data_IF_247969997478
#
_entry.id   IF_247969997478
#
_cell.length_a   1.000
_cell.length_b   1.000
_cell.length_c   1.000
_cell.angle_alpha   90.00
_cell.angle_beta   90.00
_cell.angle_gamma   90.00
#
_symmetry.space_group_name_H-M   'P 1'
#
loop_
_entity.id
_entity.type
_entity.pdbx_description
1 polymer ?
#
# COMPACT_ATOMS: atom_id res chain seq x y z
N UNK A 1 -41.37 39.54 2.32
CA UNK A 1 -41.32 39.31 3.61
C UNK A 1 -40.24 38.02 3.56
N UNK A 2 -38.63 38.00 3.76
CA UNK A 2 -37.64 37.51 3.29
C UNK A 2 -37.72 36.74 4.67
N UNK A 3 -37.59 35.46 4.64
CA UNK A 3 -37.31 34.37 6.21
C UNK A 3 -35.72 34.62 6.01
N UNK A 4 -35.50 34.96 7.18
CA UNK A 4 -33.70 35.29 6.90
C UNK A 4 -33.31 33.37 8.06
N UNK A 5 -32.32 32.47 7.30
CA UNK A 5 -32.39 31.16 7.48
C UNK A 5 -31.35 31.76 8.67
N UNK A 6 -30.94 31.11 10.02
CA UNK A 6 -29.91 31.53 10.67
C UNK A 6 -28.25 30.97 9.76
N UNK A 7 -27.37 31.45 10.20
CA UNK A 7 -26.42 30.33 9.47
C UNK A 7 -26.16 29.72 10.58
N UNK A 8 -25.68 28.23 10.00
CA UNK A 8 -25.42 27.20 10.58
C UNK A 8 -23.68 27.17 10.95
N UNK A 9 -23.39 27.88 12.29
CA UNK A 9 -21.79 27.64 12.59
C UNK A 9 -21.63 26.53 12.54
N UNK A 10 -20.42 26.21 11.79
CA UNK A 10 -19.72 24.81 11.66
C UNK A 10 -19.18 24.36 12.47
N UNK A 11 -18.95 25.34 13.69
CA UNK A 11 -18.21 25.07 14.69
C UNK A 11 -18.53 24.37 16.12
N UNK A 12 -20.22 24.41 16.09
CA UNK A 12 -20.80 23.85 16.89
C UNK A 12 -22.12 22.96 16.39
N UNK A 13 -21.54 21.70 15.88
CA UNK A 13 -22.03 20.69 15.71
C UNK A 13 -21.60 19.37 16.90
N UNK A 14 -22.13 19.94 17.86
CA UNK A 14 -21.93 18.77 18.99
C UNK A 14 -22.42 17.62 18.76
N UNK A 15 -21.47 16.14 18.57
CA UNK A 15 -22.22 15.06 17.88
C UNK A 15 -21.13 14.25 18.97
N UNK A 16 -21.89 13.12 18.93
CA UNK A 16 -20.98 11.98 19.61
C UNK A 16 -19.79 11.35 19.03
N UNK A 17 -18.48 11.52 19.42
CA UNK A 17 -17.94 10.83 18.67
C UNK A 17 -17.43 9.53 19.08
N UNK A 18 -16.91 9.02 17.57
CA UNK A 18 -16.15 7.51 17.58
C UNK A 18 -14.69 7.53 17.88
N UNK A 19 -14.37 6.44 18.00
CA UNK A 19 -12.42 5.84 18.48
C UNK A 19 -11.74 6.71 17.21
N UNK A 20 -12.30 6.98 16.44
CA UNK A 20 -11.14 7.42 15.21
C UNK A 20 -11.02 9.26 15.78
N UNK A 21 -12.11 9.86 16.09
CA UNK A 21 -11.67 11.13 17.31
C UNK A 21 -10.96 11.08 18.14
N UNK A 22 -11.46 10.65 19.20
CA UNK A 22 -10.49 10.41 19.95
C UNK A 22 -9.03 9.89 19.49
N UNK A 23 -9.17 9.01 18.74
CA UNK A 23 -7.22 8.73 18.55
C UNK A 23 -6.84 9.69 17.75
N UNK A 24 -7.31 10.58 16.87
CA UNK A 24 -7.35 11.77 16.07
C UNK A 24 -6.34 13.04 17.03
N UNK A 25 -7.15 13.28 18.50
CA UNK A 25 -7.22 14.01 19.62
C UNK A 25 -5.92 13.37 20.68
N UNK A 26 -6.18 11.96 20.57
CA UNK A 26 -4.59 11.62 21.16
C UNK A 26 -3.29 11.98 20.87
N UNK A 27 -3.56 11.92 19.63
CA UNK A 27 -2.22 11.60 18.61
C UNK A 27 -1.73 13.81 18.62
N UNK A 28 -2.82 14.33 18.46
CA UNK A 28 -2.91 15.89 18.77
C UNK A 28 -1.78 15.73 20.32
N UNK A 29 -2.55 15.38 21.21
CA UNK A 29 -2.01 15.70 22.55
C UNK A 29 -0.47 15.42 22.49
N UNK A 30 0.01 14.09 21.97
CA UNK A 30 1.14 13.51 21.29
C UNK A 30 2.01 14.81 21.01
N UNK A 31 1.58 15.30 20.08
CA UNK A 31 2.11 15.69 19.05
C UNK A 31 2.86 17.70 20.42
N UNK A 32 1.76 17.57 20.58
CA UNK A 32 1.68 19.02 21.90
C UNK A 32 2.53 18.61 23.25
N UNK A 33 2.73 17.43 23.32
CA UNK A 33 4.01 16.70 24.41
C UNK A 33 5.45 17.10 24.00
N UNK A 34 5.66 15.95 22.86
CA UNK A 34 6.58 16.21 21.92
C UNK A 34 7.32 17.79 21.63
N UNK A 35 6.17 18.81 21.44
CA UNK A 35 6.65 19.99 21.51
C UNK A 35 6.89 20.43 22.48
N UNK A 36 7.13 20.12 23.76
CA UNK A 36 8.16 20.44 25.21
C UNK A 36 6.10 20.85 25.85
N UNK A 37 5.63 21.42 25.27
CA UNK A 37 4.15 22.29 25.62
C UNK A 37 3.45 21.77 27.07
N UNK A 38 3.52 20.32 27.09
CA UNK A 38 2.56 19.58 28.13
C UNK A 38 3.64 19.00 28.95
N UNK A 39 3.83 18.82 30.20
CA UNK A 39 4.41 18.26 31.39
C UNK A 39 3.92 16.55 31.03
N UNK A 40 4.46 15.89 31.73
CA UNK A 40 3.96 14.41 31.87
C UNK A 40 2.90 13.89 32.57
N UNK A 41 2.68 14.97 33.46
CA UNK A 41 1.81 14.60 33.91
C UNK A 41 0.45 15.63 33.65
N UNK A 42 0.40 16.18 33.07
CA UNK A 42 -0.19 16.80 32.59
C UNK A 42 -0.54 16.31 31.29
N UNK A 43 -0.14 15.63 30.20
CA UNK A 43 -0.45 14.75 29.05
C UNK A 43 -1.14 13.44 29.54
N UNK A 44 -0.63 12.97 30.36
CA UNK A 44 -1.28 11.74 30.84
C UNK A 44 -3.16 11.95 31.52
N UNK A 45 -2.86 12.95 32.71
CA UNK A 45 -4.60 13.63 32.77
C UNK A 45 -5.50 13.43 31.86
N UNK A 46 -4.82 14.67 30.34
CA UNK A 46 -5.78 14.85 29.49
C UNK A 46 -5.75 13.72 28.45
N UNK A 47 -4.87 13.17 28.79
CA UNK A 47 -5.24 11.69 27.88
C UNK A 47 -6.56 10.87 28.18
N UNK A 48 -6.50 10.62 29.18
CA UNK A 48 -7.84 9.57 30.14
C UNK A 48 -9.19 10.79 29.77
N UNK A 49 -9.00 12.20 30.03
CA UNK A 49 -10.03 13.18 29.56
C UNK A 49 -10.43 12.82 28.61
N UNK A 50 -9.56 12.76 26.93
CA UNK A 50 -9.55 12.33 25.61
C UNK A 50 -10.28 11.26 25.77
N UNK A 51 -10.20 9.78 26.21
CA UNK A 51 -10.48 8.70 26.79
C UNK A 51 -12.03 8.43 26.55
N UNK A 52 -12.56 9.23 27.71
CA UNK A 52 -13.88 9.47 28.94
C UNK A 52 -14.82 10.25 27.75
N UNK A 53 -14.18 11.13 27.04
CA UNK A 53 -15.15 11.99 25.73
C UNK A 53 -15.97 11.13 24.96
N UNK A 54 -17.07 11.43 24.93
CA UNK A 54 -18.36 10.91 24.69
C UNK A 54 -18.93 11.92 23.25
N UNK A 55 -18.61 13.34 23.19
CA UNK A 55 -19.17 14.36 22.43
C UNK A 55 -17.80 15.44 22.24
N UNK A 56 -18.32 15.81 20.85
CA UNK A 56 -17.09 17.04 20.21
C UNK A 56 -16.97 17.89 21.25
N UNK A 57 -18.28 18.31 21.99
CA UNK A 57 -18.00 19.29 22.79
C UNK A 57 -17.00 19.06 23.88
N UNK A 58 -16.48 18.12 24.44
CA UNK A 58 -15.68 17.32 25.47
C UNK A 58 -14.49 17.49 25.12
N UNK A 59 -14.06 17.65 24.33
CA UNK A 59 -12.75 17.27 23.52
C UNK A 59 -12.07 18.66 23.55
N UNK A 60 -12.84 20.17 23.33
CA UNK A 60 -12.56 21.27 22.95
C UNK A 60 -12.33 22.02 23.77
N UNK A 61 -12.49 21.90 25.92
CA UNK A 61 -11.88 22.52 26.92
C UNK A 61 -10.63 21.72 27.04
N UNK A 62 -10.20 20.76 26.42
CA UNK A 62 -8.93 19.80 26.72
C UNK A 62 -7.93 20.18 26.21
N UNK A 63 -8.39 20.95 24.75
CA UNK A 63 -7.30 22.09 23.51
C UNK A 63 -7.43 23.30 24.05
N UNK A 64 -8.05 23.86 24.96
CA UNK A 64 -8.69 25.02 25.21
C UNK A 64 -7.27 26.18 25.43
N UNK A 65 -5.87 25.86 25.97
CA UNK A 65 -5.07 26.36 26.32
C UNK A 65 -3.96 26.31 25.16
N UNK A 66 -4.06 25.11 24.44
CA UNK A 66 -3.16 24.71 23.30
C UNK A 66 -3.65 25.62 21.78
N UNK A 67 -2.35 25.65 21.39
CA UNK A 67 -2.51 26.49 19.53
C UNK A 67 -2.74 25.55 18.80
N UNK A 68 -3.92 25.49 18.23
CA UNK A 68 -4.32 24.72 17.01
C UNK A 68 -3.18 24.09 16.47
N UNK A 69 -3.40 22.82 16.14
CA UNK A 69 -2.14 22.22 14.91
C UNK A 69 -2.46 22.65 13.66
N UNK A 70 -1.73 23.61 13.52
CA UNK A 70 -1.54 23.71 11.83
C UNK A 70 -0.51 23.15 11.24
N UNK A 71 -0.59 22.89 9.92
CA UNK A 71 0.35 21.75 9.22
C UNK A 71 1.90 22.89 9.63
N UNK A 72 1.61 24.45 9.70
CA UNK A 72 2.45 25.65 9.83
C UNK A 72 3.39 25.19 11.08
N UNK A 73 2.70 24.68 12.18
CA UNK A 73 2.93 24.77 13.79
C UNK A 73 3.37 23.57 14.34
N UNK A 74 3.86 22.42 13.41
CA UNK A 74 4.34 21.02 13.61
C UNK A 74 5.43 21.49 13.82
N UNK A 75 6.12 21.18 14.92
CA UNK A 75 7.68 21.61 15.18
C UNK A 75 8.45 20.99 13.85
N UNK A 76 8.92 21.61 12.87
CA UNK A 76 10.09 20.66 11.58
C UNK A 76 11.00 19.90 12.36
N UNK A 77 11.02 18.73 12.10
CA UNK A 77 11.35 17.02 12.17
C UNK A 77 13.02 17.74 12.27
N UNK A 78 13.21 17.04 14.06
CA UNK A 78 14.90 17.21 14.43
C UNK A 78 15.65 17.26 12.74
N UNK A 79 16.23 17.86 12.59
CA UNK A 79 17.26 17.77 11.29
C UNK A 79 18.56 16.71 11.94
N UNK A 80 17.71 15.37 11.61
CA UNK A 80 18.78 14.06 11.83
C UNK A 80 19.14 13.37 10.32
N UNK A 81 20.12 13.80 9.88
CA UNK A 81 20.67 13.17 8.47
C UNK A 81 20.57 13.22 6.74
N UNK A 82 21.00 14.86 7.06
CA UNK A 82 21.24 14.89 5.24
C UNK A 82 21.80 13.48 4.62
N UNK A 83 20.97 13.30 3.79
CA UNK A 83 21.45 11.91 3.39
C UNK A 83 20.42 11.13 2.67
N UNK A 84 19.05 11.27 2.62
CA UNK A 84 18.52 10.40 2.70
C UNK A 84 17.26 10.35 1.67
N UNK A 85 16.41 10.27 0.49
CA UNK A 85 15.82 11.21 -0.42
C UNK A 85 14.37 11.00 -0.11
N UNK A 86 14.05 11.87 -0.69
CA UNK A 86 12.55 13.03 -0.10
C UNK A 86 11.23 11.77 -0.95
N UNK A 87 11.44 10.47 -0.52
CA UNK A 87 10.07 9.42 -0.76
C UNK A 87 10.02 8.89 0.39
N UNK A 88 9.67 8.92 1.64
CA UNK A 88 9.46 8.90 2.53
C UNK A 88 8.59 9.81 3.98
N UNK A 89 7.53 10.74 2.77
CA UNK A 89 6.43 11.75 3.36
C UNK A 89 5.68 10.48 4.08
N UNK A 90 5.60 9.40 4.82
CA UNK A 90 4.91 8.41 5.24
C UNK A 90 3.60 8.90 5.66
N UNK A 91 2.69 8.87 4.25
CA UNK A 91 0.92 9.29 4.76
C UNK A 91 0.48 8.89 6.56
N UNK A 92 -0.14 9.82 6.37
CA UNK A 92 -0.96 8.80 7.74
C UNK A 92 -1.89 7.99 7.28
N UNK A 93 -1.83 7.64 6.56
CA UNK A 93 -2.54 6.61 5.51
C UNK A 93 -1.66 5.14 6.25
N UNK A 94 -0.31 5.07 6.05
CA UNK A 94 0.33 4.10 6.19
C UNK A 94 1.16 3.76 7.48
N UNK A 95 0.59 4.75 8.54
CA UNK A 95 1.16 4.32 9.68
C UNK A 95 -0.22 3.64 10.34
N UNK A 96 -1.29 3.84 9.68
CA UNK A 96 -2.80 3.02 10.04
C UNK A 96 -2.36 1.44 9.84
N UNK A 97 -1.66 1.49 8.58
CA UNK A 97 -1.58 -0.08 8.14
C UNK A 97 -1.16 -0.86 9.15
N UNK A 98 0.60 -0.28 9.40
CA UNK A 98 1.63 -0.30 9.99
C UNK A 98 0.97 -1.36 11.49
N UNK A 99 0.24 -0.81 11.97
CA UNK A 99 -0.53 -1.70 13.32
C UNK A 99 -1.31 -2.63 13.33
N UNK A 100 -0.88 -3.42 11.82
CA UNK A 100 -1.95 -4.72 11.46
C UNK A 100 -0.94 -5.54 11.04
N UNK A 101 0.47 -6.10 11.54
CA UNK A 101 1.07 -6.64 11.06
C UNK A 101 1.91 -7.40 12.35
N UNK A 102 1.26 -8.27 13.15
CA UNK A 102 1.82 -8.88 14.70
C UNK A 102 1.99 -10.41 14.54
N UNK A 103 2.74 -10.69 13.21
CA UNK A 103 2.98 -12.31 12.44
C UNK A 103 3.98 -12.95 13.97
N UNK A 104 4.60 -11.81 14.38
CA UNK A 104 5.98 -12.56 14.96
C UNK A 104 6.09 -13.25 16.14
N UNK A 105 5.40 -11.70 16.94
CA UNK A 105 4.76 -12.03 18.22
C UNK A 105 3.72 -13.06 18.84
N UNK A 106 3.19 -13.79 17.72
CA UNK A 106 2.58 -14.91 17.72
C UNK A 106 3.65 -16.51 18.20
N UNK A 107 5.00 -16.06 17.98
CA UNK A 107 5.46 -17.22 18.80
C UNK A 107 6.08 -16.96 19.98
N UNK A 108 6.45 -15.59 20.36
CA UNK A 108 6.83 -15.00 21.33
C UNK A 108 5.54 -15.39 22.86
N UNK A 109 4.62 -15.43 22.69
CA UNK A 109 3.72 -15.54 23.57
C UNK A 109 3.32 -17.06 23.42
N UNK A 110 3.42 -17.65 23.13
CA UNK A 110 3.44 -19.21 23.19
C UNK A 110 4.57 -19.75 23.57
N UNK A 111 5.64 -19.43 23.58
CA UNK A 111 6.87 -19.87 23.98
C UNK A 111 6.31 -19.30 26.02
N UNK A 112 6.37 -17.92 25.78
CA UNK A 112 6.01 -17.84 27.26
C UNK A 112 5.30 -18.37 28.29
N UNK A 113 4.11 -18.44 27.60
CA UNK A 113 3.19 -19.11 28.55
C UNK A 113 3.55 -20.60 28.66
N UNK A 114 4.30 -21.22 28.10
CA UNK A 114 5.05 -22.73 28.28
C UNK A 114 5.77 -22.65 30.02
N UNK A 115 6.15 -21.70 30.70
CA UNK A 115 7.12 -21.00 31.77
C UNK A 115 6.23 -21.93 33.20
N UNK A 116 5.11 -21.98 33.31
CA UNK A 116 4.10 -22.23 34.50
C UNK A 116 3.94 -23.68 35.00
N UNK A 117 4.89 -24.61 33.79
CA UNK A 117 4.98 -25.82 34.23
C UNK A 117 6.01 -26.97 34.74
N UNK A 118 6.98 -25.94 35.55
CA UNK A 118 7.55 -25.82 36.60
C UNK A 118 7.94 -25.93 38.49
N UNK A 119 7.06 -24.97 38.36
CA UNK A 119 7.14 -24.77 39.55
C UNK A 119 6.23 -25.22 40.83
N UNK A 120 4.75 -25.76 40.97
CA UNK A 120 4.43 -26.48 41.86
C UNK A 120 3.81 -27.75 41.70
N UNK A 121 4.17 -28.43 42.82
CA UNK A 121 3.55 -29.85 43.09
C UNK A 121 2.75 -29.95 43.36
N UNK A 122 1.82 -30.83 42.66
CA UNK A 122 0.04 -30.79 43.54
C UNK A 122 0.41 -32.05 44.75
N UNK A 123 -0.18 -31.82 45.86
CA UNK A 123 0.02 -32.58 46.69
C UNK A 123 -1.53 -33.46 46.88
N UNK A 124 -2.27 -32.98 45.34
CA UNK A 124 -3.65 -33.88 45.32
C UNK A 124 -4.21 -33.70 43.99
N UNK A 125 -4.57 -35.09 43.48
CA UNK A 125 -4.25 -35.45 41.92
C UNK A 125 -5.33 -34.78 41.47
N UNK A 126 -6.42 -35.03 42.15
CA UNK A 126 -7.98 -34.82 41.90
C UNK A 126 -8.55 -33.26 41.17
N UNK A 127 -7.49 -31.94 41.81
CA UNK A 127 -7.48 -30.84 41.15
C UNK A 127 -6.92 -30.83 40.10
N UNK A 128 -5.26 -31.28 40.22
CA UNK A 128 -4.80 -30.77 39.17
C UNK A 128 -4.99 -31.46 37.86
N UNK A 129 -5.94 -32.35 37.94
CA UNK A 129 -6.86 -32.94 36.18
C UNK A 129 -7.88 -32.01 35.63
N UNK A 130 -8.59 -30.97 36.77
CA UNK A 130 -9.76 -30.80 36.59
C UNK A 130 -9.20 -29.19 35.84
N UNK A 131 -7.82 -28.69 36.69
CA UNK A 131 -6.87 -27.67 36.23
C UNK A 131 -6.95 -27.63 34.30
N UNK A 132 -5.93 -28.52 34.21
CA UNK A 132 -5.77 -29.17 33.22
C UNK A 132 -6.52 -29.52 32.12
N UNK A 133 -7.72 -29.78 32.31
CA UNK A 133 -8.98 -29.92 31.66
C UNK A 133 -9.57 -28.65 31.21
N UNK A 134 -9.93 -27.67 32.04
CA UNK A 134 -10.05 -26.79 31.84
C UNK A 134 -9.11 -25.79 30.92
N UNK A 135 -7.75 -25.71 31.42
CA UNK A 135 -6.73 -25.17 30.16
C UNK A 135 -6.93 -25.45 29.19
N UNK A 136 -6.95 -26.91 28.69
CA UNK A 136 -6.65 -27.44 27.58
C UNK A 136 -8.04 -27.11 26.78
N UNK A 137 -9.32 -26.99 27.59
CA UNK A 137 -11.02 -26.67 26.68
C UNK A 137 -10.84 -25.27 26.68
N UNK A 138 -9.79 -24.34 27.24
CA UNK A 138 -9.98 -22.85 26.90
C UNK A 138 -8.90 -22.62 25.85
N UNK A 139 -7.84 -23.58 25.52
CA UNK A 139 -6.77 -23.81 24.22
C UNK A 139 -7.50 -23.93 23.00
N UNK A 140 -8.27 -25.08 23.31
CA UNK A 140 -9.46 -25.99 21.96
C UNK A 140 -10.40 -24.52 22.13
N UNK A 141 -11.09 -24.17 23.25
CA UNK A 141 -12.06 -23.25 22.49
C UNK A 141 -11.03 -22.01 21.89
N UNK A 142 -10.54 -21.10 22.11
CA UNK A 142 -9.71 -20.01 21.19
C UNK A 142 -8.91 -21.16 19.93
N UNK A 143 -8.56 -21.47 20.11
CA UNK A 143 -8.48 -22.33 18.60
C UNK A 143 -9.52 -22.86 17.68
N UNK A 144 -10.43 -23.24 18.25
CA UNK A 144 -11.70 -23.26 17.53
C UNK A 144 -12.63 -22.07 17.39
N UNK A 145 -13.32 -21.47 18.09
CA UNK A 145 -13.62 -20.42 18.11
C UNK A 145 -13.06 -19.05 17.55
N UNK A 146 -11.95 -19.16 17.03
CA UNK A 146 -11.03 -18.19 16.01
C UNK A 146 -10.95 -16.72 16.34
N UNK A 147 -11.21 -16.45 17.87
CA UNK A 147 -11.54 -15.25 18.68
C UNK A 147 -10.16 -14.93 18.37
N UNK A 148 -9.45 -14.20 17.04
CA UNK A 148 -8.48 -13.02 17.30
C UNK A 148 -8.54 -11.90 16.44
N UNK A 149 -8.70 -10.84 16.35
CA UNK A 149 -8.91 -9.81 16.09
C UNK A 149 -8.42 -9.78 14.18
N UNK A 150 -9.69 -8.86 13.52
CA UNK A 150 -9.67 -9.04 11.88
C UNK A 150 -8.68 -8.23 11.68
N UNK A 151 -7.29 -7.74 12.55
CA UNK A 151 -5.92 -7.27 12.26
C UNK A 151 -4.88 -8.41 11.89
N UNK A 152 -5.17 -9.81 12.16
CA UNK A 152 -4.19 -10.89 11.83
C UNK A 152 -3.54 -10.86 10.19
N UNK A 153 -4.39 -10.60 9.53
CA UNK A 153 -3.46 -10.92 8.36
C UNK A 153 -3.23 -9.71 7.05
N UNK A 154 -2.57 -9.04 6.94
CA UNK A 154 -1.58 -8.21 6.41
C UNK A 154 -0.61 -8.82 5.91
N UNK A 155 -0.44 -8.80 4.24
CA UNK A 155 0.95 -9.36 4.08
C UNK A 155 2.24 -7.66 3.95
N UNK A 156 3.42 -8.17 4.09
CA UNK A 156 4.18 -6.69 4.64
C UNK A 156 4.26 -6.02 2.81
N UNK A 157 4.01 -4.50 3.38
CA UNK A 157 4.00 -3.49 2.48
C UNK A 157 4.93 -3.62 1.41
N UNK A 158 5.91 -4.06 1.28
CA UNK A 158 7.70 -4.72 0.61
C UNK A 158 7.36 -5.70 -0.35
N UNK A 159 6.17 -6.89 0.22
CA UNK A 159 6.09 -7.86 -0.28
C UNK A 159 4.85 -7.45 -1.23
N UNK A 160 4.18 -6.36 -1.30
CA UNK A 160 2.75 -5.82 -1.86
C UNK A 160 3.59 -5.06 -3.41
N UNK A 161 5.01 -4.01 -2.90
CA UNK A 161 5.59 -3.77 -4.15
C UNK A 161 6.22 -4.82 -4.51
N UNK A 162 6.87 -5.63 -4.05
CA UNK A 162 7.89 -6.46 -4.86
C UNK A 162 6.88 -7.19 -6.23
N UNK A 163 5.15 -7.38 -5.47
CA UNK A 163 4.57 -7.97 -6.36
C UNK A 163 3.92 -7.37 -7.19
N UNK A 164 3.71 -5.63 -7.33
CA UNK A 164 3.27 -4.64 -7.60
C UNK A 164 4.80 -4.62 -9.02
N UNK A 165 5.76 -4.83 -8.56
CA UNK A 165 6.76 -4.40 -9.70
C UNK A 165 6.97 -5.83 -10.63
N UNK A 166 6.60 -7.10 -10.00
CA UNK A 166 6.53 -8.29 -10.96
C UNK A 166 5.62 -7.99 -11.92
N UNK A 167 4.26 -7.90 -11.42
CA UNK A 167 3.45 -7.78 -12.65
C UNK A 167 3.11 -6.55 -13.59
N UNK A 168 3.61 -5.76 -13.17
CA UNK A 168 4.53 -4.41 -14.54
C UNK A 168 5.66 -5.17 -15.48
N UNK A 169 6.75 -5.60 -14.95
CA UNK A 169 7.70 -6.56 -15.72
C UNK A 169 7.15 -6.92 -16.65
N UNK A 170 6.28 -8.10 -15.87
CA UNK A 170 5.18 -8.99 -16.70
C UNK A 170 5.00 -8.35 -17.85
N UNK A 171 3.78 -7.84 -17.37
CA UNK A 171 3.11 -6.85 -18.95
C UNK A 171 3.88 -5.96 -19.61
N UNK A 172 4.78 -5.62 -19.29
CA UNK A 172 6.04 -4.98 -20.01
C UNK A 172 6.61 -6.19 -20.96
N UNK A 173 7.39 -7.18 -20.64
CA UNK A 173 7.80 -8.65 -21.36
C UNK A 173 6.88 -8.82 -22.78
N UNK A 174 5.67 -9.28 -22.00
CA UNK A 174 4.56 -9.29 -22.91
C UNK A 174 4.16 -8.24 -24.38
N UNK A 175 4.62 -6.62 -23.92
CA UNK A 175 4.68 -6.18 -25.00
C UNK A 175 5.82 -5.59 -26.03
N UNK A 176 6.81 -6.07 -25.21
CA UNK A 176 7.95 -6.27 -25.91
C UNK A 176 8.04 -7.27 -27.10
N UNK A 177 7.42 -8.30 -26.27
CA UNK A 177 7.30 -9.48 -27.38
C UNK A 177 6.32 -9.54 -28.48
N UNK A 178 5.49 -9.03 -28.45
CA UNK A 178 4.19 -7.99 -29.41
C UNK A 178 4.95 -7.64 -30.30
N UNK A 179 5.39 -6.51 -29.88
CA UNK A 179 6.48 -5.32 -31.12
C UNK A 179 7.51 -6.16 -31.48
N UNK A 180 8.62 -7.27 -31.16
CA UNK A 180 9.62 -7.82 -31.77
C UNK A 180 7.99 -8.99 -32.98
N UNK A 181 7.34 -9.46 -32.77
CA UNK A 181 7.01 -10.31 -33.75
C UNK A 181 6.20 -8.98 -35.01
N UNK A 182 5.50 -8.06 -34.08
CA UNK A 182 5.26 -7.58 -35.66
C UNK A 182 6.34 -6.90 -36.40
N UNK A 183 7.04 -6.71 -35.78
CA UNK A 183 8.47 -6.10 -36.84
C UNK A 183 8.91 -7.41 -37.48
N UNK A 184 9.22 -8.49 -37.02
CA UNK A 184 9.76 -9.59 -37.58
C UNK A 184 8.57 -9.86 -38.74
N UNK A 185 7.14 -9.61 -39.23
CA UNK A 185 6.37 -9.85 -39.70
C UNK A 185 6.10 -8.94 -41.07
N UNK A 186 6.50 -7.32 -40.49
CA UNK A 186 6.92 -6.43 -41.17
C UNK A 186 8.46 -6.68 -42.39
N UNK A 187 9.55 -6.94 -41.49
CA UNK A 187 10.43 -7.39 -42.04
C UNK A 187 10.26 -8.41 -43.71
N UNK A 188 9.46 -9.72 -43.08
CA UNK A 188 9.09 -11.13 -43.90
C UNK A 188 8.20 -10.24 -45.30
N UNK A 189 6.99 -9.33 -44.87
CA UNK A 189 6.67 -8.94 -46.05
C UNK A 189 7.11 -7.29 -46.77
N UNK A 190 8.28 -7.21 -46.22
CA UNK A 190 9.41 -6.15 -47.04
C UNK A 190 10.25 -6.90 -47.72
N UNK A 191 10.72 -8.10 -47.54
CA UNK A 191 11.64 -8.97 -47.95
C UNK A 191 10.56 -9.58 -49.75
N UNK A 192 9.11 -9.93 -48.90
CA UNK A 192 8.30 -10.85 -50.36
C UNK A 192 8.11 -9.36 -51.22
N UNK A 193 8.06 -8.14 -50.98
CA UNK A 193 8.08 -7.02 -52.07
C UNK A 193 9.24 -6.44 -53.08
N UNK A 194 10.12 -6.96 -51.86
CA UNK A 194 11.75 -6.80 -52.41
C UNK A 194 11.67 -7.88 -53.59
N UNK A 195 11.80 -9.21 -53.36
CA UNK A 195 11.69 -10.29 -54.46
C UNK A 195 10.80 -9.94 -55.57
N UNK A 196 9.79 -9.51 -55.42
CA UNK A 196 8.64 -9.74 -56.21
C UNK A 196 9.01 -7.96 -57.08
N UNK A 197 9.36 -7.18 -56.60
CA UNK A 197 9.79 -6.01 -57.66
C UNK A 197 11.20 -6.80 -58.30
N UNK A 198 11.93 -6.97 -57.59
CA UNK A 198 13.00 -7.61 -58.06
C UNK A 198 13.05 -8.16 -59.53
N UNK A 199 11.89 -9.33 -59.10
CA UNK A 199 11.46 -10.26 -60.20
C UNK A 199 10.79 -9.43 -61.70
N UNK A 200 10.19 -8.28 -60.98
CA UNK A 200 9.33 -7.38 -62.07
C UNK A 200 10.84 -6.60 -62.97
N UNK A 201 11.72 -6.35 -62.38
CA UNK A 201 12.81 -5.31 -62.94
C UNK A 201 13.60 -6.45 -63.89
N UNK A 202 13.62 -7.57 -63.61
CA UNK A 202 14.67 -8.48 -64.02
C UNK A 202 13.31 -8.94 -65.64
N UNK A 203 12.40 -9.08 -65.09
CA UNK A 203 11.04 -8.84 -66.57
C UNK A 203 11.53 -8.09 -67.38
N UNK A 204 11.24 -6.80 -67.27
CA UNK A 204 11.54 -5.78 -67.45
C UNK A 204 12.63 -5.37 -68.45
N UNK A 205 13.65 -5.62 -67.77
CA UNK A 205 15.08 -5.57 -68.16
C UNK A 205 15.19 -6.80 -69.89
N UNK A 206 15.02 -7.48 -69.00
CA UNK A 206 14.41 -8.80 -70.19
C UNK A 206 13.96 -8.35 -71.50
N UNK A 207 12.62 -7.75 -71.77
CA UNK A 207 11.68 -7.03 -72.39
C UNK A 207 12.55 -6.06 -73.51
N UNK A 208 13.21 -5.50 -72.34
CA UNK A 208 14.02 -4.05 -73.05
C UNK A 208 14.89 -4.44 -74.06
N UNK A 209 16.22 -5.79 -73.63
CA UNK A 209 16.84 -6.35 -74.55
C UNK A 209 16.78 -7.01 -75.53
N UNK A 210 15.38 -7.79 -75.07
CA UNK A 210 14.78 -8.28 -76.72
C UNK A 210 14.45 -7.55 -77.86
N UNK A 211 13.49 -6.34 -77.29
CA UNK A 211 13.19 -4.72 -77.95
C UNK A 211 14.27 -4.90 -78.73
N UNK A 212 15.62 -4.59 -78.05
CA UNK A 212 16.63 -3.79 -78.65
C UNK A 212 17.61 -4.92 -79.99
N UNK A 213 17.00 -6.16 -79.77
CA UNK A 213 17.32 -7.11 -80.21
C UNK A 213 16.76 -7.20 -81.32
N UNK A 214 15.63 -7.39 -81.41
CA UNK A 214 14.51 -7.03 -82.18
C UNK A 214 14.07 -5.52 -83.60
N UNK A 215 14.89 -4.61 -82.92
CA UNK A 215 15.08 -3.24 -83.20
C UNK A 215 15.88 -3.72 -84.59
N UNK A 216 17.34 -4.09 -84.27
CA UNK A 216 18.51 -4.59 -84.58
C UNK A 216 18.20 -5.45 -85.77
N UNK A 217 17.73 -6.85 -85.43
CA UNK A 217 17.30 -7.46 -86.88
C UNK A 217 16.17 -7.21 -88.02
N UNK A 218 15.47 -6.38 -87.09
CA UNK A 218 14.63 -5.43 -88.06
C UNK A 218 15.20 -4.64 -88.90
N UNK A 219 16.03 -4.04 -88.88
CA UNK A 219 17.19 -3.06 -89.58
C UNK A 219 18.14 -3.86 -90.60
N UNK A 220 18.42 -4.75 -90.17
CA UNK A 220 19.30 -5.66 -90.90
C UNK A 220 18.56 -6.14 -92.20
N UNK A 221 17.19 -6.28 -91.66
CA UNK A 221 16.12 -6.53 -93.26
C UNK A 221 15.48 -5.76 -93.78
N UNK A 222 15.72 -4.42 -94.00
CA UNK A 222 15.49 -3.53 -94.66
C UNK A 222 16.17 -2.78 -95.50
N UNK A 223 17.43 -3.15 -95.76
CA UNK A 223 18.52 -2.63 -96.37
C UNK A 223 19.38 -3.58 -97.16
#
# INVERSE_FOLDING_TARGET
MTSSVPPINPRNQDYRIGDAERQKAMDDLGKHFAAGRLDITEYDNRLTNVAEATMMSDLIPIFSDLPAITDANTPATIPHAAGLPDEAAFTSSEIEENYRSGKRIKLGITLLMLLPCLATPPTNTLISGIAFSVFLATVIMLYVLKLGPKSWHQPSPQALARQRQRQIAQAEAMKVQALQLANAQQMAQQRALRQQRQAEITDAALDVANQYIQRLRNRHHRS
#
